data_IF_897379114369
#
_entry.id   IF_897379114369
#
_cell.length_a   1.000
_cell.length_b   1.000
_cell.length_c   1.000
_cell.angle_alpha   90.00
_cell.angle_beta   90.00
_cell.angle_gamma   90.00
#
_symmetry.space_group_name_H-M   'P 1'
#
loop_
_entity.id
_entity.type
_entity.pdbx_description
1 polymer ?
#
# COMPACT_ATOMS: atom_id res chain seq x y z
N UNK A 1 -13.51 -8.74 -0.38
CA UNK A 1 -13.40 -7.12 -0.82
C UNK A 1 -13.18 -6.03 0.05
N UNK A 2 -14.65 -5.44 0.59
CA UNK A 2 -14.62 -4.94 1.84
C UNK A 2 -13.30 -4.75 2.49
N UNK A 3 -12.66 -6.04 3.19
CA UNK A 3 -11.67 -6.00 4.16
C UNK A 3 -10.49 -5.48 3.81
N UNK A 4 -10.30 -6.32 1.88
CA UNK A 4 -9.08 -5.66 1.80
C UNK A 4 -9.05 -4.18 1.46
N UNK A 5 -9.85 -3.50 0.83
CA UNK A 5 -10.42 -2.32 0.63
C UNK A 5 -9.63 -1.86 2.03
N UNK A 6 -10.11 -2.46 3.17
CA UNK A 6 -10.44 -1.41 4.40
C UNK A 6 -8.41 -1.09 5.17
N UNK A 7 -8.16 -2.31 4.53
CA UNK A 7 -6.60 -2.88 4.81
C UNK A 7 -5.62 -1.87 3.78
N UNK A 8 -6.11 -1.70 2.59
CA UNK A 8 -5.27 -0.48 1.82
C UNK A 8 -5.53 0.91 2.20
N UNK A 9 -6.78 1.40 2.65
CA UNK A 9 -7.30 2.62 3.39
C UNK A 9 -6.33 2.89 4.38
N UNK A 10 -6.63 2.17 5.27
CA UNK A 10 -5.36 2.27 6.43
C UNK A 10 -3.89 2.38 6.25
N UNK A 11 -3.69 1.10 5.41
CA UNK A 11 -1.71 1.69 5.33
C UNK A 11 -1.49 2.94 4.15
N UNK A 12 -1.87 3.30 3.55
CA UNK A 12 -2.40 5.03 2.13
C UNK A 12 -2.56 5.94 3.60
N UNK A 13 -3.65 5.48 4.59
CA UNK A 13 -3.62 6.64 5.86
C UNK A 13 -2.50 7.22 6.58
N UNK A 14 -1.73 5.46 6.96
CA UNK A 14 -0.59 5.77 7.56
C UNK A 14 0.57 6.31 7.11
N UNK A 15 1.00 5.86 5.92
CA UNK A 15 1.74 6.50 5.25
C UNK A 15 1.95 8.09 5.05
N UNK A 16 0.80 8.52 4.53
CA UNK A 16 0.08 9.99 4.73
C UNK A 16 0.24 10.81 5.88
N UNK A 17 -0.13 10.08 7.15
CA UNK A 17 0.32 10.23 8.41
C UNK A 17 1.72 10.43 8.14
N UNK A 18 2.68 9.55 8.28
CA UNK A 18 4.32 9.48 8.02
C UNK A 18 4.78 10.65 7.38
N UNK A 19 4.06 10.67 6.67
CA UNK A 19 4.73 11.68 5.56
C UNK A 19 4.56 13.15 5.89
N UNK A 20 3.71 13.43 6.45
CA UNK A 20 2.85 14.76 7.20
C UNK A 20 4.11 15.27 8.16
N UNK A 21 4.15 14.00 9.24
CA UNK A 21 5.09 13.82 10.51
C UNK A 21 6.58 14.28 10.04
N UNK A 22 7.13 14.15 8.83
CA UNK A 22 8.62 14.33 8.09
C UNK A 22 8.56 15.62 7.89
N UNK A 23 7.89 16.47 7.78
CA UNK A 23 7.71 17.61 7.21
C UNK A 23 8.79 18.97 8.17
N UNK A 24 8.92 18.37 9.46
CA UNK A 24 9.83 19.17 10.17
C UNK A 24 11.44 19.13 9.69
N UNK A 25 11.76 20.57 8.64
CA UNK A 25 13.03 20.66 8.17
C UNK A 25 14.45 19.61 8.34
N UNK A 26 14.19 18.67 7.97
CA UNK A 26 15.98 17.82 7.62
C UNK A 26 16.26 17.38 6.15
N UNK A 27 17.36 17.90 5.93
CA UNK A 27 17.82 16.75 4.65
C UNK A 27 17.33 15.44 4.73
N UNK A 28 17.57 14.61 5.84
CA UNK A 28 17.23 13.55 6.11
C UNK A 28 15.47 12.97 5.65
N UNK A 29 15.01 13.98 6.41
CA UNK A 29 13.52 13.50 6.10
C UNK A 29 12.86 13.50 4.49
N UNK A 30 13.85 13.60 3.67
CA UNK A 30 13.64 13.92 2.65
C UNK A 30 13.85 12.59 1.54
N UNK A 31 14.91 12.06 1.86
CA UNK A 31 15.85 10.62 1.96
C UNK A 31 14.55 9.54 2.40
N UNK A 32 14.66 9.57 3.74
CA UNK A 32 13.66 8.77 4.34
C UNK A 32 12.22 8.93 3.37
N UNK A 33 11.57 9.61 2.93
CA UNK A 33 10.28 10.04 2.50
C UNK A 33 10.53 9.29 1.08
N UNK A 34 11.82 9.42 0.32
CA UNK A 34 11.77 8.81 -1.11
C UNK A 34 11.83 7.36 -0.39
N UNK A 35 12.87 6.95 0.41
CA UNK A 35 12.96 5.48 0.44
C UNK A 35 11.19 4.90 0.86
N UNK A 36 10.72 5.26 1.61
CA UNK A 36 9.29 5.14 2.31
C UNK A 36 8.09 4.88 0.86
N UNK A 37 8.14 6.20 -0.02
CA UNK A 37 7.80 6.04 -1.87
C UNK A 37 8.04 4.74 -2.02
N UNK A 38 9.66 4.42 -2.65
CA UNK A 38 10.22 3.38 -3.17
C UNK A 38 9.57 2.41 -2.76
N UNK A 39 9.80 1.84 -1.35
CA UNK A 39 9.30 0.71 -0.88
C UNK A 39 7.81 0.28 -0.99
N UNK A 40 6.84 1.35 -0.48
CA UNK A 40 5.17 1.54 -0.66
C UNK A 40 5.04 0.79 -2.16
N UNK A 41 5.77 1.78 -3.39
CA UNK A 41 5.59 1.48 -5.05
C UNK A 41 5.79 0.00 -4.86
N UNK A 42 6.80 -0.48 -4.74
CA UNK A 42 7.20 -1.99 -4.46
C UNK A 42 6.05 -2.32 -4.14
N UNK A 43 5.72 -2.16 -2.71
CA UNK A 43 4.62 -2.92 -2.03
C UNK A 43 3.55 -3.13 -2.63
N UNK A 44 3.11 -1.80 -3.24
CA UNK A 44 1.77 -2.13 -4.32
C UNK A 44 1.89 -2.95 -5.21
N UNK A 45 2.70 -2.66 -5.92
CA UNK A 45 3.23 -3.78 -7.36
C UNK A 45 2.58 -5.41 -6.89
N UNK A 46 3.42 -5.54 -6.24
CA UNK A 46 3.37 -6.92 -5.18
C UNK A 46 1.95 -7.05 -4.76
N UNK A 47 1.43 -6.00 -4.35
CA UNK A 47 -0.30 -6.39 -3.28
C UNK A 47 -1.28 -6.23 -4.78
N UNK A 48 -0.96 -5.49 -5.84
CA UNK A 48 -1.24 -5.69 -7.05
C UNK A 48 -2.11 -6.87 -7.74
N UNK A 49 -0.62 -7.79 -7.79
CA UNK A 49 -0.69 -9.21 -8.19
C UNK A 49 -1.21 -10.18 -7.18
N UNK A 50 -1.00 -9.40 -5.48
CA UNK A 50 -1.73 -11.22 -5.08
C UNK A 50 -3.68 -10.86 -5.14
N UNK A 51 -3.99 -9.34 -4.50
CA UNK A 51 -5.62 -9.31 -5.30
C UNK A 51 -5.65 -9.65 -6.37
N UNK A 52 -5.25 -9.70 -7.60
CA UNK A 52 -5.46 -10.44 -8.94
C UNK A 52 -5.42 -11.52 -8.80
N UNK A 53 -4.33 -12.76 -7.96
CA UNK A 53 -4.59 -13.94 -8.11
C UNK A 53 -5.71 -14.08 -6.93
N UNK A 54 -6.36 -13.27 -5.95
CA UNK A 54 -7.05 -13.90 -4.97
C UNK A 54 -8.46 -13.29 -6.05
N UNK A 55 -8.85 -12.50 -6.19
CA UNK A 55 -10.08 -12.35 -7.08
C UNK A 55 -10.05 -13.83 -8.49
N UNK A 56 -9.06 -13.68 -8.96
CA UNK A 56 -9.20 -15.59 -9.50
C UNK A 56 -9.21 -16.45 -9.10
N UNK A 57 -9.00 -16.38 -7.64
CA UNK A 57 -9.40 -18.07 -7.26
C UNK A 57 -10.84 -17.96 -6.50
N UNK A 58 -10.90 -16.69 -6.11
CA UNK A 58 -12.46 -16.20 -5.76
C UNK A 58 -13.55 -16.30 -7.01
N UNK A 59 -13.57 -15.81 -8.30
CA UNK A 59 -14.29 -16.31 -9.28
C UNK A 59 -14.24 -17.68 -9.75
N UNK A 60 -13.30 -18.49 -9.24
CA UNK A 60 -12.94 -19.77 -10.08
C UNK A 60 -13.80 -20.76 -8.88
N UNK A 61 -13.64 -20.03 -7.51
CA UNK A 61 -14.82 -21.27 -6.68
C UNK A 61 -16.21 -20.51 -7.19
N UNK A 62 -16.61 -19.77 -7.84
CA UNK A 62 -18.34 -19.20 -7.69
C UNK A 62 -18.64 -19.90 -8.73
N UNK A 63 -17.81 -20.11 -9.91
CA UNK A 63 -18.44 -20.64 -11.34
C UNK A 63 -18.22 -21.91 -10.72
N UNK A 64 -18.65 -22.69 -10.16
CA UNK A 64 -18.94 -24.11 -9.66
C UNK A 64 -19.94 -24.44 -8.30
#
# INVERSE_FOLDING_TARGET
MRKVTQIVICAAAALLITLAMINGETWKGKIVISLAVLIFTGFSLVWNSFVINLIEKFNRKRSK
#
